data_IF_576406370419
#
_entry.id   IF_576406370419
#
_cell.length_a   1.000
_cell.length_b   1.000
_cell.length_c   1.000
_cell.angle_alpha   90.00
_cell.angle_beta   90.00
_cell.angle_gamma   90.00
#
_symmetry.space_group_name_H-M   'P 1'
#
loop_
_entity.id
_entity.type
_entity.pdbx_description
1 polymer ?
#
# COMPACT_ATOMS: atom_id res chain seq x y z
N UNK A 1 -12.54 -17.86 7.32
CA UNK A 1 -11.41 -18.01 8.63
C UNK A 1 -11.12 -16.89 8.41
N UNK A 2 -11.03 -16.31 9.42
CA UNK A 2 -10.66 -14.58 9.52
C UNK A 2 -9.38 -14.39 9.31
N UNK A 3 -9.18 -14.14 8.41
CA UNK A 3 -7.44 -13.91 8.52
C UNK A 3 -6.87 -12.57 9.43
N UNK A 4 -6.13 -13.33 10.04
CA UNK A 4 -5.54 -12.28 11.06
C UNK A 4 -4.94 -11.34 9.94
N UNK A 5 -4.99 -9.88 9.82
CA UNK A 5 -4.37 -8.68 9.34
C UNK A 5 -2.65 -9.16 9.69
N UNK A 6 -2.61 -8.78 10.70
CA UNK A 6 -1.23 -8.77 11.19
C UNK A 6 -0.43 -10.27 10.30
N UNK A 7 -0.85 -11.07 10.62
CA UNK A 7 -0.02 -12.25 10.08
C UNK A 7 -0.13 -12.10 8.75
N UNK A 8 -0.96 -11.96 7.80
CA UNK A 8 -1.50 -12.01 6.46
C UNK A 8 -0.43 -11.13 5.95
N UNK A 9 -0.13 -9.76 6.62
CA UNK A 9 0.34 -8.89 6.20
C UNK A 9 1.95 -8.90 6.90
N UNK A 10 2.37 -9.45 7.63
CA UNK A 10 3.85 -9.93 7.85
C UNK A 10 4.12 -10.95 7.58
N UNK A 11 3.58 -11.71 6.54
CA UNK A 11 3.82 -12.72 5.58
C UNK A 11 4.15 -12.19 4.27
N UNK A 12 4.03 -10.95 3.81
CA UNK A 12 4.28 -10.49 2.25
C UNK A 12 6.14 -10.50 2.20
N UNK A 13 6.45 -10.56 1.16
CA UNK A 13 8.20 -10.67 1.42
C UNK A 13 8.20 -9.03 1.36
N UNK A 14 9.99 -9.33 2.43
CA UNK A 14 10.37 -8.04 2.39
C UNK A 14 9.92 -7.14 3.55
N UNK A 15 8.57 -7.93 4.66
CA UNK A 15 7.63 -7.15 5.41
C UNK A 15 8.72 -6.84 6.51
N UNK A 16 8.22 -6.07 7.27
CA UNK A 16 8.97 -6.12 8.60
C UNK A 16 7.83 -5.51 9.54
N UNK A 17 7.18 -6.09 10.72
CA UNK A 17 6.35 -5.50 11.58
C UNK A 17 7.11 -5.11 12.74
N UNK A 18 6.65 -4.21 13.39
CA UNK A 18 6.92 -3.37 14.87
C UNK A 18 6.15 -2.51 15.26
N UNK A 19 6.42 -2.09 16.83
CA UNK A 19 5.77 -1.49 17.72
C UNK A 19 5.18 0.24 17.27
N UNK A 20 4.34 0.52 16.84
CA UNK A 20 4.14 2.30 16.42
C UNK A 20 4.00 2.84 17.50
N UNK A 21 4.66 3.98 17.29
CA UNK A 21 4.74 4.94 18.61
C UNK A 21 3.91 5.22 19.37
N UNK A 22 2.51 5.23 18.17
CA UNK A 22 1.34 5.95 18.81
C UNK A 22 0.51 4.86 19.25
N UNK A 23 0.90 3.36 19.65
CA UNK A 23 0.81 2.12 20.13
C UNK A 23 0.29 1.57 18.68
N UNK A 24 0.11 0.29 18.53
CA UNK A 24 -0.46 -0.49 17.42
C UNK A 24 0.71 -1.26 16.34
N UNK A 25 0.78 -1.61 15.51
CA UNK A 25 1.88 -3.09 15.01
C UNK A 25 1.98 -1.86 13.19
N UNK A 26 3.21 -1.40 12.99
CA UNK A 26 3.58 -0.75 11.82
C UNK A 26 4.44 -2.04 11.08
N UNK A 27 4.01 -2.11 9.77
CA UNK A 27 4.63 -2.38 8.75
C UNK A 27 5.59 -1.47 7.61
N UNK A 28 6.60 -2.44 7.63
CA UNK A 28 7.75 -1.26 6.87
C UNK A 28 8.16 -2.62 5.55
N UNK A 29 8.13 -1.76 4.80
CA UNK A 29 9.17 -2.79 3.44
C UNK A 29 10.40 -1.44 3.06
N UNK A 30 11.42 -2.37 2.87
CA UNK A 30 13.00 -1.46 2.78
C UNK A 30 12.87 -0.55 3.36
N UNK A 31 12.47 -0.26 4.54
CA UNK A 31 12.77 0.72 5.84
C UNK A 31 11.64 2.32 5.64
N UNK A 32 10.44 1.58 4.75
CA UNK A 32 9.26 2.28 4.89
C UNK A 32 8.15 1.96 4.87
N UNK A 33 7.51 2.93 5.87
CA UNK A 33 6.07 2.47 5.98
C UNK A 33 4.85 2.64 5.25
N UNK A 34 4.30 0.93 4.91
CA UNK A 34 3.22 1.09 4.08
C UNK A 34 1.72 1.43 4.82
N UNK A 35 1.77 0.86 6.05
CA UNK A 35 0.72 1.02 6.43
C UNK A 35 0.70 0.57 8.04
N UNK A 36 -0.09 0.81 9.06
CA UNK A 36 -0.16 0.05 10.62
C UNK A 36 -1.54 0.09 10.92
N UNK A 37 -1.85 -0.53 11.75
CA UNK A 37 -3.04 -0.66 12.98
C UNK A 37 -2.79 -0.87 13.73
N UNK A 38 -4.03 -0.21 14.43
CA UNK A 38 -4.10 0.53 16.08
C UNK A 38 -5.34 -0.88 16.21
N UNK A 39 -4.61 -2.20 17.13
CA UNK A 39 -5.28 -3.08 17.40
C UNK A 39 -6.41 -3.71 16.12
N UNK A 40 -7.68 -4.26 17.00
CA UNK A 40 -8.71 -4.45 16.23
C UNK A 40 -9.72 -3.58 15.79
N UNK A 41 -9.15 -2.42 15.71
CA UNK A 41 -10.33 -1.62 15.23
C UNK A 41 -10.12 -0.23 13.93
N UNK A 42 -8.59 -0.55 13.60
CA UNK A 42 -8.45 0.90 12.78
C UNK A 42 -7.17 0.33 11.95
N UNK A 43 -6.99 1.37 10.70
CA UNK A 43 -6.09 0.73 10.25
C UNK A 43 -5.46 1.72 9.56
N UNK A 44 -4.23 2.70 9.57
CA UNK A 44 -3.67 3.81 9.02
C UNK A 44 -2.90 3.58 7.51
N UNK A 45 -3.33 4.34 6.47
CA UNK A 45 -2.38 3.71 5.30
C UNK A 45 -1.91 5.25 4.41
N UNK A 46 -0.87 5.22 4.16
CA UNK A 46 -0.11 6.32 3.74
C UNK A 46 -0.15 5.47 1.84
N UNK A 47 -0.64 6.77 1.22
CA UNK A 47 -0.97 6.53 -0.10
C UNK A 47 0.10 8.02 -1.14
N UNK A 48 0.60 7.90 -2.27
CA UNK A 48 0.23 9.35 -2.97
C UNK A 48 -0.89 9.97 -2.68
N UNK A 49 -0.56 11.22 -3.03
CA UNK A 49 -2.49 11.86 -2.94
C UNK A 49 -3.23 11.37 -3.94
N UNK A 50 -3.14 11.61 -5.31
CA UNK A 50 -3.87 11.28 -6.21
C UNK A 50 -4.35 9.62 -6.36
N UNK A 51 -3.92 8.84 -5.91
CA UNK A 51 -4.12 7.22 -5.39
C UNK A 51 -4.79 7.34 -4.21
N UNK A 52 -4.68 8.15 -3.06
CA UNK A 52 -5.57 8.59 -2.12
C UNK A 52 -6.97 8.42 -2.37
N UNK A 53 -6.72 10.02 -3.24
CA UNK A 53 -8.12 10.47 -3.73
C UNK A 53 -8.90 9.28 -4.38
N UNK A 54 -8.29 8.82 -5.35
CA UNK A 54 -9.29 7.70 -6.17
C UNK A 54 -9.71 6.69 -5.17
N UNK A 55 -8.96 6.17 -3.91
CA UNK A 55 -9.38 4.86 -3.03
C UNK A 55 -10.49 5.64 -2.06
N UNK A 56 -10.99 7.10 -1.76
CA UNK A 56 -11.85 7.84 -1.09
C UNK A 56 -13.03 8.10 -2.21
N UNK A 57 -12.83 8.53 -3.66
CA UNK A 57 -13.90 8.71 -3.99
C UNK A 57 -14.71 7.39 -4.98
N UNK A 58 -13.74 6.20 -4.78
CA UNK A 58 -14.23 4.85 -5.00
C UNK A 58 -15.13 4.51 -3.52
N UNK A 59 -15.35 4.93 -2.44
CA UNK A 59 -15.59 4.56 -1.38
C UNK A 59 -15.25 3.33 -0.52
N UNK A 60 -13.46 3.58 -0.88
CA UNK A 60 -13.22 2.11 0.00
C UNK A 60 -12.50 2.38 1.05
N UNK A 61 -12.51 3.30 1.53
CA UNK A 61 -11.97 4.19 2.36
C UNK A 61 -12.23 5.81 3.05
N UNK A 62 -11.55 6.16 3.99
CA UNK A 62 -11.99 7.66 4.16
C UNK A 62 -10.58 8.49 4.19
N UNK A 63 -10.72 9.29 4.29
CA UNK A 63 -9.29 10.67 4.52
C UNK A 63 -9.05 9.99 5.97
N UNK A 64 -7.66 10.27 6.37
CA UNK A 64 -7.17 10.21 7.42
C UNK A 64 -8.13 11.30 8.69
N UNK A 65 -8.40 10.74 9.96
CA UNK A 65 -9.31 11.65 10.61
C UNK A 65 -8.40 12.90 11.27
N UNK A 66 -6.91 12.72 11.60
CA UNK A 66 -6.24 13.86 11.88
C UNK A 66 -5.81 14.80 10.59
N UNK A 67 -5.61 14.10 9.88
CA UNK A 67 -4.26 14.76 8.58
C UNK A 67 -5.29 14.83 7.29
N UNK A 68 -6.68 15.23 7.22
CA UNK A 68 -7.33 15.05 6.09
C UNK A 68 -7.17 15.43 4.64
N UNK A 69 -6.14 16.64 4.87
CA UNK A 69 -5.16 16.62 3.79
C UNK A 69 -4.21 16.03 3.49
N UNK A 70 -3.66 14.72 4.39
CA UNK A 70 -2.34 14.37 3.64
C UNK A 70 -2.41 13.39 2.85
N UNK A 71 -1.59 12.29 2.79
CA UNK A 71 -1.92 11.24 1.28
C UNK A 71 -1.86 10.29 2.56
N UNK A 72 -2.89 10.31 3.74
CA UNK A 72 -2.90 9.47 4.62
C UNK A 72 -4.41 9.07 4.57
N UNK A 73 -4.91 7.64 4.72
CA UNK A 73 -6.32 7.01 4.75
C UNK A 73 -6.88 6.72 6.46
N UNK A 74 -7.87 6.65 6.77
CA UNK A 74 -8.02 5.32 7.90
C UNK A 74 -9.09 4.77 7.13
N UNK A 75 -8.90 3.33 7.47
CA UNK A 75 -10.10 2.40 7.32
C UNK A 75 -10.27 1.83 8.92
N UNK A 76 -11.25 2.07 9.14
CA UNK A 76 -11.90 1.35 10.41
C UNK A 76 -12.67 -0.16 10.01
N UNK A 77 -12.75 -0.71 11.00
CA UNK A 77 -12.72 -2.03 10.54
C UNK A 77 -14.61 -2.26 12.12
N UNK A 78 -14.77 -2.41 11.26
CA UNK A 78 -16.68 -2.54 12.05
C UNK A 78 -17.24 -4.32 12.04
N UNK A 79 -16.56 -4.97 10.51
CA UNK A 79 -16.88 -6.30 10.02
C UNK A 79 -15.92 -6.97 9.83
N UNK A 80 -15.76 -8.46 9.35
CA UNK A 80 -15.01 -9.35 8.59
C UNK A 80 -14.28 -8.47 7.00
N UNK A 81 -15.76 -7.96 6.62
CA UNK A 81 -15.35 -7.36 4.77
C UNK A 81 -14.44 -6.37 5.51
N UNK A 82 -14.72 -5.70 6.35
CA UNK A 82 -13.57 -4.45 6.51
C UNK A 82 -12.06 -4.88 6.72
N UNK A 83 -11.21 -6.08 7.13
CA UNK A 83 -10.41 -6.86 7.61
C UNK A 83 -9.90 -6.89 5.95
N UNK A 84 -10.80 -7.71 5.19
CA UNK A 84 -10.41 -7.97 3.94
C UNK A 84 -10.10 -6.61 3.02
N UNK A 85 -10.95 -5.47 3.06
CA UNK A 85 -10.20 -3.93 2.51
C UNK A 85 -9.37 -3.72 3.20
N UNK A 86 -8.96 -3.40 4.19
CA UNK A 86 -7.89 -2.95 4.99
C UNK A 86 -6.39 -3.90 4.51
N UNK A 87 -6.97 -5.27 4.41
CA UNK A 87 -5.65 -6.09 3.35
C UNK A 87 -5.72 -5.95 2.13
N UNK A 88 -7.01 -5.29 1.47
CA UNK A 88 -6.97 -4.79 -0.22
C UNK A 88 -5.89 -3.75 -0.27
N UNK A 89 -6.25 -2.63 1.06
CA UNK A 89 -6.01 -1.64 0.87
C UNK A 89 -3.63 -1.15 1.30
N UNK A 90 -3.72 -2.13 2.10
CA UNK A 90 -2.23 -2.47 2.94
C UNK A 90 -1.93 -3.26 1.39
N UNK A 91 -2.23 -3.92 0.87
CA UNK A 91 -1.75 -5.06 -0.48
C UNK A 91 -1.29 -3.44 -1.88
N UNK A 92 -2.41 -2.60 -1.62
CA UNK A 92 -2.29 -1.70 -2.73
C UNK A 92 -0.82 -0.66 -2.52
N UNK A 93 -0.89 -0.43 -1.57
CA UNK A 93 0.35 0.50 -0.98
C UNK A 93 1.91 -0.06 -0.78
N UNK A 94 1.75 -1.49 -0.30
CA UNK A 94 3.15 -2.23 -0.02
C UNK A 94 3.21 -2.39 -1.57
N UNK A 95 3.06 -2.92 -2.95
CA UNK A 95 2.87 -2.95 -4.21
C UNK A 95 3.46 -1.86 -4.79
N UNK A 96 3.00 -0.29 -4.13
CA UNK A 96 3.67 0.94 -4.75
C UNK A 96 5.10 1.01 -4.42
N UNK A 97 4.65 0.75 -2.88
CA UNK A 97 6.48 0.55 -2.38
C UNK A 97 7.72 -0.84 -2.85
N UNK A 98 7.07 -1.61 -3.37
CA UNK A 98 8.07 -2.45 -4.20
C UNK A 98 8.39 -2.54 -5.36
N UNK A 99 7.34 -1.66 -6.09
CA UNK A 99 7.82 -1.13 -7.59
C UNK A 99 8.59 -0.11 -7.70
N UNK A 100 8.64 0.90 -5.79
CA UNK A 100 9.55 1.92 -5.98
C UNK A 100 11.51 1.68 -5.19
N UNK A 101 11.06 0.11 -4.60
CA UNK A 101 11.96 -0.60 -4.08
C UNK A 101 12.83 -1.69 -5.26
N UNK A 102 12.18 -2.50 -6.66
CA UNK A 102 12.59 -2.53 -7.59
C UNK A 102 13.59 -1.64 -8.52
N UNK A 103 13.01 -0.52 -8.52
CA UNK A 103 14.05 0.38 -9.44
C UNK A 103 15.31 0.32 -8.70
N UNK A 104 15.91 0.62 -7.46
CA UNK A 104 17.08 0.67 -7.02
C UNK A 104 17.99 -0.65 -7.23
N UNK A 105 19.21 -0.28 -7.64
CA UNK A 105 20.11 -1.31 -8.01
C UNK A 105 20.67 -2.22 -6.53
N UNK A 106 20.14 -1.97 -5.07
CA UNK A 106 20.44 -2.57 -4.48
C UNK A 106 18.95 -3.48 -3.80
N UNK A 107 18.03 -3.05 -4.52
CA UNK A 107 17.10 -4.41 -4.34
C UNK A 107 17.06 -5.43 -3.73
N UNK A 108 17.09 -5.79 -2.22
CA UNK A 108 16.71 -7.32 -1.98
C UNK A 108 16.17 -8.28 -2.66
N UNK A 109 16.86 -9.40 -3.22
CA UNK A 109 15.65 -10.35 -3.87
C UNK A 109 14.58 -10.93 -3.52
N UNK A 110 14.33 -10.96 -2.46
CA UNK A 110 12.69 -11.25 -1.90
C UNK A 110 12.07 -9.86 -2.36
N UNK A 111 12.32 -8.93 -3.15
CA UNK A 111 12.00 -7.52 -3.24
C UNK A 111 11.85 -7.53 -4.88
N UNK A 112 12.71 -7.99 -5.22
CA UNK A 112 12.72 -8.25 -6.72
C UNK A 112 11.96 -9.68 -7.44
N UNK A 113 11.98 -10.64 -6.44
CA UNK A 113 10.96 -11.84 -6.79
C UNK A 113 9.55 -11.91 -6.45
N UNK A 114 9.05 -10.21 -6.19
CA UNK A 114 7.52 -9.85 -6.35
C UNK A 114 7.17 -9.42 -7.87
N UNK A 115 6.48 -10.37 -8.52
CA UNK A 115 5.54 -10.32 -9.72
C UNK A 115 4.35 -9.10 -9.12
N UNK A 116 5.22 -7.53 -9.34
CA UNK A 116 4.39 -6.38 -9.22
C UNK A 116 3.26 -6.31 -10.35
N UNK A 117 3.57 -6.72 -11.46
CA UNK A 117 2.39 -6.63 -12.82
C UNK A 117 1.23 -7.79 -12.45
N UNK A 118 1.72 -8.55 -12.15
CA UNK A 118 0.72 -10.36 -11.50
C UNK A 118 0.12 -10.21 -10.60
N UNK A 119 0.31 -8.89 -9.83
CA UNK A 119 -0.29 -9.36 -8.62
C UNK A 119 -0.98 -7.90 -8.88
N UNK A 120 -1.12 -6.95 -9.44
CA UNK A 120 -1.60 -5.46 -9.47
C UNK A 120 -3.05 -5.93 -10.50
N UNK A 121 -2.65 -6.79 -11.59
CA UNK A 121 -3.80 -7.40 -12.75
C UNK A 121 -4.52 -8.46 -12.12
N UNK A 122 -4.26 -9.09 -10.99
CA UNK A 122 -5.10 -9.83 -9.76
C UNK A 122 -5.73 -9.23 -8.72
N UNK A 123 -5.67 -8.01 -8.46
CA UNK A 123 -6.29 -6.93 -7.30
C UNK A 123 -7.39 -6.39 -8.72
N UNK A 124 -8.59 -6.29 -7.92
CA UNK A 124 -9.55 -5.75 -8.09
C UNK A 124 -9.74 -3.98 -8.30
N UNK A 125 -8.70 -3.39 -9.14
CA UNK A 125 -8.43 -2.01 -8.92
C UNK A 125 -9.40 -1.86 -9.74
N UNK A 126 -10.07 -0.55 -9.93
CA UNK A 126 -10.82 0.46 -10.91
C UNK A 126 -9.26 0.87 -12.02
N UNK A 127 -10.15 0.94 -13.32
CA UNK A 127 -9.07 1.73 -14.80
C UNK A 127 -8.32 3.13 -14.16
N UNK A 128 -9.02 3.28 -13.33
CA UNK A 128 -8.08 4.96 -13.01
C UNK A 128 -6.59 4.40 -11.91
N UNK A 129 -6.83 3.70 -11.30
CA UNK A 129 -6.03 3.16 -10.34
C UNK A 129 -4.99 2.37 -11.12
N UNK A 130 -5.19 1.34 -11.92
CA UNK A 130 -4.73 0.64 -12.58
C UNK A 130 -3.80 1.67 -13.53
N UNK A 131 -4.47 2.66 -14.21
CA UNK A 131 -3.75 4.14 -14.81
C UNK A 131 -2.57 5.18 -14.07
N UNK A 132 -2.61 5.19 -13.02
CA UNK A 132 -2.51 5.94 -11.74
C UNK A 132 -1.06 4.99 -11.24
N UNK A 133 -1.24 3.30 -10.99
CA UNK A 133 -0.28 2.44 -10.69
C UNK A 133 1.11 2.34 -11.82
N UNK A 134 0.43 2.04 -12.86
CA UNK A 134 1.40 2.03 -13.97
C UNK A 134 2.05 3.74 -14.30
N UNK A 135 1.87 4.73 -14.27
CA UNK A 135 2.33 5.82 -14.55
C UNK A 135 3.33 5.82 -13.22
N UNK A 136 3.38 5.19 -12.16
CA UNK A 136 4.32 5.28 -11.20
C UNK A 136 5.01 4.36 -10.98
N UNK A 137 4.90 2.95 -11.87
CA UNK A 137 5.78 1.95 -11.56
C UNK A 137 6.73 1.61 -13.09
N UNK A 138 6.01 2.14 -13.49
CA UNK A 138 6.75 2.11 -15.34
C UNK A 138 7.21 3.41 -15.33
N UNK A 139 8.96 3.13 -15.51
CA UNK A 139 10.07 4.03 -15.53
C UNK A 139 9.89 5.28 -16.57
N UNK A 140 10.25 5.99 -15.41
CA UNK A 140 10.20 7.75 -16.32
C UNK A 140 11.25 7.36 -17.20
N UNK A 141 11.18 6.93 -18.73
CA UNK A 141 11.93 7.29 -19.96
C UNK A 141 12.26 8.80 -19.89
N UNK A 142 13.66 9.12 -19.84
CA UNK A 142 14.05 10.29 -19.96
C UNK A 142 13.84 10.43 -21.55
N UNK A 143 12.86 11.59 -22.31
CA UNK A 143 13.06 11.97 -22.86
C UNK A 143 14.41 12.60 -23.39
N UNK A 144 15.04 11.79 -24.24
CA UNK A 144 16.16 12.86 -24.70
C UNK A 144 15.62 14.26 -25.12
N UNK A 145 16.66 14.90 -24.11
CA UNK A 145 16.52 16.84 -24.22
C UNK A 145 17.29 16.36 -26.32
N UNK A 146 16.87 17.29 -26.66
CA UNK A 146 17.17 17.60 -28.68
C UNK A 146 18.45 18.39 -28.20
N UNK A 147 19.29 17.77 -28.96
CA UNK A 147 21.00 18.86 -29.33
C UNK A 147 20.46 19.84 -29.61
#
# INVERSE_FOLDING_TARGET
>A
MTTDLESAVSAWPGVVAGPHRFAGTEFTVGGREFGHVHGTRQVDIPFPKGVRDAVVDEGRTSKHHLYPDSGWVTKYLHAESDVEQAVWLLRLSYLLHVAALQRRPDAEEAIRAVDVAAETAAMDLSAGLREMFAARTGGRTRRASDA
#
